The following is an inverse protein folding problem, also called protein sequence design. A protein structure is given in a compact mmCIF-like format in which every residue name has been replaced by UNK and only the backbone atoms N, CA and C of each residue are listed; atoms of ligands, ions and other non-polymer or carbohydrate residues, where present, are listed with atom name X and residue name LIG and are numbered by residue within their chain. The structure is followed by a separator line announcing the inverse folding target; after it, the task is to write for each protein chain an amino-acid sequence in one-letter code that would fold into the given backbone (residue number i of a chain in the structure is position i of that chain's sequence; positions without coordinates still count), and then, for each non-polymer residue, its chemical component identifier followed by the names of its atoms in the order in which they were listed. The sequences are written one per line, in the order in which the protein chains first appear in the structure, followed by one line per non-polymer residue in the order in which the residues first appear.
data_IF_660324694218
#
_entry.id   IF_660324694218
#
_cell.length_a   1.000
_cell.length_b   1.000
_cell.length_c   1.000
_cell.angle_alpha   90.00
_cell.angle_beta   90.00
_cell.angle_gamma   90.00
#
_symmetry.space_group_name_H-M   'P 1'
#
loop_
_entity.id
_entity.type
_entity.pdbx_description
1 polymer ?
#
# COMPACT_ATOMS: atom_id res chain seq x y z
N UNK A 1 51.74 -30.66 -19.31
CA UNK A 1 51.54 -30.64 -18.00
C UNK A 1 50.23 -30.61 -17.80
N UNK A 2 49.01 -31.78 -17.44
CA UNK A 2 47.46 -30.86 -17.49
C UNK A 2 47.14 -31.39 -16.35
N UNK A 3 47.31 -29.41 -15.96
CA UNK A 3 46.49 -29.38 -14.23
C UNK A 3 45.11 -30.34 -14.45
N UNK A 4 44.95 -31.19 -13.44
CA UNK A 4 43.99 -31.43 -13.08
C UNK A 4 43.18 -30.59 -12.46
N UNK A 5 41.82 -30.11 -12.75
CA UNK A 5 41.47 -29.30 -12.02
C UNK A 5 39.97 -30.14 -10.81
N UNK A 6 40.20 -29.41 -9.76
CA UNK A 6 39.51 -30.16 -8.89
C UNK A 6 37.75 -30.28 -9.12
N UNK A 7 37.51 -31.17 -9.30
CA UNK A 7 36.03 -31.06 -10.42
C UNK A 7 35.06 -30.76 -8.47
N UNK A 8 35.42 -30.80 -7.48
CA UNK A 8 34.50 -30.40 -6.20
C UNK A 8 34.67 -28.66 -5.49
N UNK A 9 35.79 -27.92 -6.32
CA UNK A 9 36.20 -26.81 -6.71
C UNK A 9 34.80 -26.30 -7.46
N UNK A 10 34.65 -26.71 -8.40
CA UNK A 10 33.71 -26.24 -9.56
C UNK A 10 32.45 -26.22 -9.34
N UNK A 11 32.04 -27.81 -8.60
CA UNK A 11 30.58 -27.77 -7.86
C UNK A 11 30.36 -26.80 -6.48
N UNK A 12 31.68 -26.71 -5.85
CA UNK A 12 31.04 -25.38 -4.37
C UNK A 12 31.05 -24.30 -5.04
N UNK A 13 31.81 -23.85 -6.03
CA UNK A 13 31.34 -22.70 -6.78
C UNK A 13 29.88 -21.79 -7.52
N UNK A 14 29.76 -23.15 -8.31
CA UNK A 14 28.62 -23.29 -8.81
C UNK A 14 27.59 -22.91 -7.94
N UNK A 15 26.90 -24.01 -7.08
CA UNK A 15 26.28 -23.50 -6.01
C UNK A 15 25.93 -22.06 -4.86
N UNK A 16 27.23 -21.82 -4.76
CA UNK A 16 27.61 -20.74 -3.70
C UNK A 16 26.89 -19.24 -4.87
N UNK A 17 27.18 -19.40 -6.46
CA UNK A 17 26.65 -18.25 -6.83
C UNK A 17 25.29 -18.77 -7.02
N UNK A 18 24.57 -19.81 -7.41
CA UNK A 18 22.77 -20.46 -7.27
C UNK A 18 22.41 -19.58 -6.11
N UNK A 19 23.08 -19.62 -4.48
CA UNK A 19 22.75 -19.24 -3.58
C UNK A 19 22.50 -17.50 -3.29
N UNK A 20 24.05 -17.13 -4.27
CA UNK A 20 24.12 -15.57 -4.05
C UNK A 20 22.75 -15.08 -4.73
N UNK A 21 22.69 -15.75 -6.29
CA UNK A 21 21.81 -15.27 -6.71
C UNK A 21 20.29 -15.30 -6.64
N UNK A 22 19.85 -16.76 -5.84
CA UNK A 22 18.58 -16.27 -5.21
C UNK A 22 18.50 -15.44 -3.79
N UNK A 23 19.51 -15.55 -2.95
CA UNK A 23 19.72 -14.15 -2.03
C UNK A 23 19.41 -12.58 -2.71
N UNK A 24 19.94 -12.65 -3.59
CA UNK A 24 19.79 -11.13 -4.59
C UNK A 24 18.29 -10.81 -5.06
N UNK A 25 18.05 -11.76 -5.59
CA UNK A 25 16.41 -12.27 -5.74
C UNK A 25 15.06 -12.12 -5.07
N UNK A 26 15.32 -12.55 -3.92
CA UNK A 26 14.31 -12.25 -2.11
C UNK A 26 14.96 -11.18 -1.44
N UNK A 27 15.85 -10.79 -2.17
CA UNK A 27 15.71 -9.36 -1.90
C UNK A 27 14.71 -8.68 -2.70
N UNK A 28 13.26 -8.80 -2.45
CA UNK A 28 12.76 -7.59 -3.46
C UNK A 28 13.12 -6.36 -2.19
N UNK A 29 13.92 -5.65 -3.15
CA UNK A 29 14.06 -4.46 -2.31
C UNK A 29 13.22 -3.41 -1.86
N UNK A 30 12.67 -2.89 -1.36
CA UNK A 30 12.16 -1.65 -1.09
C UNK A 30 13.21 -0.53 -1.35
N UNK A 31 12.79 0.39 -2.29
CA UNK A 31 13.76 1.40 -2.13
C UNK A 31 12.86 3.19 -1.96
N UNK A 32 14.22 3.88 -0.82
CA UNK A 32 13.52 5.11 -0.67
C UNK A 32 14.19 6.10 -1.52
N UNK A 33 13.74 6.66 -2.74
CA UNK A 33 14.25 7.38 -3.67
C UNK A 33 13.93 8.84 -3.71
N UNK A 34 14.72 9.76 -2.82
CA UNK A 34 14.52 11.25 -2.85
C UNK A 34 14.68 12.11 -4.34
N UNK A 35 13.43 12.69 -4.83
CA UNK A 35 13.54 13.89 -5.25
C UNK A 35 13.03 14.97 -4.97
N UNK A 36 14.04 15.99 -4.67
CA UNK A 36 14.10 16.76 -3.72
C UNK A 36 12.81 17.53 -2.82
N UNK A 37 11.77 17.15 -2.59
CA UNK A 37 10.64 17.40 -2.14
C UNK A 37 9.52 16.19 -1.55
N UNK A 38 10.16 14.68 -1.91
CA UNK A 38 8.92 13.40 -2.02
C UNK A 38 10.23 12.57 -1.80
N UNK A 39 9.54 11.73 -1.04
CA UNK A 39 10.40 10.57 -0.45
C UNK A 39 9.24 9.14 -1.26
N UNK A 40 9.91 8.80 -2.35
CA UNK A 40 9.28 7.36 -3.14
C UNK A 40 9.36 6.29 -2.22
N UNK A 41 8.51 5.44 -1.76
CA UNK A 41 8.33 4.16 -1.30
C UNK A 41 7.94 3.03 -1.79
N UNK A 42 8.83 2.22 -3.07
CA UNK A 42 8.51 1.21 -3.44
C UNK A 42 8.46 -0.58 -2.76
N UNK A 43 7.32 -1.01 -3.11
CA UNK A 43 7.08 -2.08 -2.58
C UNK A 43 6.55 -2.07 -1.08
N UNK A 44 6.86 -3.50 -0.88
CA UNK A 44 6.23 -3.76 0.90
C UNK A 44 7.15 -2.70 2.18
N UNK A 45 6.22 -2.27 2.75
CA UNK A 45 6.27 -1.08 3.85
C UNK A 45 6.82 -1.91 5.01
N UNK A 46 8.48 -1.73 5.49
CA UNK A 46 9.11 -2.58 6.64
C UNK A 46 9.57 -1.32 7.39
N UNK A 47 9.82 -2.29 8.36
CA UNK A 47 10.52 -1.15 10.17
C UNK A 47 11.82 -0.72 9.32
N UNK A 48 12.50 -1.14 8.24
CA UNK A 48 14.09 -0.40 8.17
C UNK A 48 13.41 0.50 6.56
N UNK A 49 12.80 0.31 5.78
CA UNK A 49 12.17 1.66 5.42
C UNK A 49 11.55 2.88 6.48
N UNK A 50 11.34 2.49 6.95
CA UNK A 50 10.43 3.58 8.40
C UNK A 50 11.34 4.18 8.70
N UNK A 51 12.57 3.48 9.37
CA UNK A 51 13.68 3.95 9.57
C UNK A 51 14.34 5.56 8.75
N UNK A 52 14.68 4.97 7.47
CA UNK A 52 14.77 5.71 6.62
C UNK A 52 14.21 6.81 6.27
N UNK A 53 12.80 7.14 6.18
CA UNK A 53 12.01 7.99 6.45
C UNK A 53 11.95 8.84 7.17
N UNK A 54 12.36 8.30 8.74
CA UNK A 54 11.97 9.26 9.26
C UNK A 54 13.47 10.14 9.64
N UNK A 55 14.47 8.84 9.38
CA UNK A 55 16.23 9.85 9.02
C UNK A 55 16.19 10.81 8.17
N UNK A 56 15.61 10.55 6.97
CA UNK A 56 15.49 11.83 6.27
C UNK A 56 14.38 13.14 6.50
N UNK A 57 13.50 12.40 6.76
CA UNK A 57 12.80 14.16 7.08
C UNK A 57 13.63 14.58 8.80
N UNK A 58 14.28 14.11 9.05
CA UNK A 58 14.69 14.37 10.12
C UNK A 58 16.20 15.48 9.74
N UNK A 59 16.57 15.30 8.84
CA UNK A 59 17.50 16.09 8.50
C UNK A 59 17.46 16.66 7.13
N UNK A 60 15.75 16.58 7.05
CA UNK A 60 15.31 17.96 6.06
C UNK A 60 13.87 17.79 6.43
N UNK A 61 13.47 18.41 7.44
CA UNK A 61 12.38 18.88 7.85
C UNK A 61 10.63 19.77 7.05
N UNK A 62 11.72 20.55 6.39
CA UNK A 62 10.94 21.63 5.76
C UNK A 62 10.87 21.26 4.09
N UNK A 63 11.97 20.13 3.30
CA UNK A 63 12.05 20.38 2.17
C UNK A 63 11.11 18.81 1.72
N UNK A 64 11.56 17.62 2.29
CA UNK A 64 10.36 16.86 2.47
C UNK A 64 8.99 17.40 2.58
N UNK A 65 7.91 17.26 1.61
CA UNK A 65 6.50 17.31 2.04
C UNK A 65 5.88 16.29 1.82
N UNK A 66 5.91 15.60 0.78
CA UNK A 66 5.16 14.31 0.02
C UNK A 66 5.91 13.04 0.68
N UNK A 67 5.09 12.14 0.74
CA UNK A 67 5.67 10.71 0.88
C UNK A 67 4.53 9.95 -0.59
N UNK A 68 5.42 8.87 -1.76
CA UNK A 68 4.60 8.66 -2.79
C UNK A 68 4.89 7.27 -2.28
N UNK A 69 4.30 6.54 -2.27
CA UNK A 69 3.78 4.93 -2.54
C UNK A 69 3.80 4.57 -4.02
N UNK A 70 4.72 3.27 -4.14
CA UNK A 70 4.79 2.92 -5.28
C UNK A 70 4.81 1.28 -5.41
N UNK A 71 3.62 0.79 -5.97
CA UNK A 71 3.53 -0.83 -6.13
C UNK A 71 3.58 -1.57 -4.88
N UNK A 72 3.01 -1.11 -4.09
CA UNK A 72 3.24 -0.92 -2.46
C UNK A 72 2.00 -2.30 -2.00
N UNK A 73 1.98 -3.47 -1.66
CA UNK A 73 1.32 -4.13 -1.37
C UNK A 73 0.67 -4.53 0.75
N UNK A 74 0.98 -2.91 0.86
CA UNK A 74 1.35 -2.64 2.50
C UNK A 74 2.48 -3.45 2.94
N UNK A 75 1.87 -4.11 3.92
CA UNK A 75 3.26 -4.30 5.33
C UNK A 75 2.96 -5.98 5.82
N UNK A 76 3.77 -6.70 6.20
CA UNK A 76 3.60 -7.69 6.63
C UNK A 76 3.10 -8.04 8.02
N UNK A 77 3.91 -8.73 8.78
CA UNK A 77 3.86 -9.23 9.87
C UNK A 77 3.51 -7.55 11.19
N UNK A 78 4.71 -6.52 10.86
CA UNK A 78 4.70 -5.08 11.64
C UNK A 78 3.59 -3.95 11.00
N UNK A 79 2.49 -4.20 9.59
CA UNK A 79 1.74 -3.43 9.73
C UNK A 79 1.32 -2.58 10.84
N UNK A 80 1.02 -3.06 11.81
CA UNK A 80 0.25 -1.75 12.73
C UNK A 80 0.98 -1.03 13.51
N UNK A 81 2.21 -1.67 13.83
CA UNK A 81 3.28 -0.53 13.73
C UNK A 81 3.94 0.33 13.06
N UNK A 82 3.51 -0.29 11.80
CA UNK A 82 4.44 0.67 10.31
C UNK A 82 3.34 1.83 10.21
N UNK A 83 2.12 1.14 10.01
CA UNK A 83 0.96 2.49 9.99
C UNK A 83 0.53 3.15 10.91
N UNK A 84 0.85 2.92 12.51
CA UNK A 84 1.07 3.89 13.31
C UNK A 84 2.19 4.86 13.99
N UNK A 85 3.52 4.77 13.15
CA UNK A 85 4.63 5.41 12.83
C UNK A 85 4.27 6.45 11.75
N UNK A 86 3.97 5.71 10.76
CA UNK A 86 3.61 6.28 9.13
C UNK A 86 2.48 7.44 9.49
N UNK A 87 1.73 7.29 10.18
CA UNK A 87 0.30 8.22 10.57
C UNK A 87 1.08 9.97 11.53
N UNK A 88 1.92 8.97 12.33
CA UNK A 88 2.63 9.78 13.89
C UNK A 88 3.69 10.86 12.54
N UNK A 89 4.38 10.17 11.33
CA UNK A 89 5.48 11.12 10.94
C UNK A 89 4.44 12.03 9.95
N UNK A 90 3.42 11.54 9.29
CA UNK A 90 2.86 12.33 8.23
C UNK A 90 1.86 13.32 8.86
N UNK A 91 1.41 13.07 10.04
CA UNK A 91 0.76 14.64 11.30
C UNK A 91 1.85 15.42 11.44
N UNK A 92 3.22 14.85 11.81
CA UNK A 92 4.15 15.81 11.98
C UNK A 92 4.73 16.76 11.03
N UNK A 93 4.95 16.18 10.20
CA UNK A 93 5.07 16.81 8.92
C UNK A 93 4.58 17.53 7.83
N UNK A 94 2.79 17.34 8.22
CA UNK A 94 1.82 17.65 7.41
C UNK A 94 1.65 17.27 6.08
N UNK A 95 2.52 15.66 6.27
CA UNK A 95 3.09 15.01 4.46
C UNK A 95 1.62 15.05 3.35
N UNK A 96 1.68 15.01 2.95
CA UNK A 96 0.96 14.83 1.23
C UNK A 96 1.55 13.33 0.89
N UNK A 97 0.58 12.68 0.39
CA UNK A 97 0.17 11.26 0.17
C UNK A 97 0.19 11.08 -1.63
N UNK A 98 1.08 10.20 -2.33
CA UNK A 98 0.44 10.20 -3.48
C UNK A 98 1.10 8.39 -3.58
N UNK A 99 0.00 7.95 -4.81
CA UNK A 99 -0.20 6.75 -4.64
C UNK A 99 0.59 6.26 -6.55
N UNK A 100 1.21 5.44 -6.66
CA UNK A 100 0.96 5.41 -8.34
C UNK A 100 1.23 3.66 -8.51
N UNK A 101 0.57 3.05 -9.25
CA UNK A 101 0.56 1.73 -9.51
C UNK A 101 -0.43 1.06 -8.55
N UNK A 102 -0.23 -0.09 -7.64
CA UNK A 102 -0.59 -0.55 -6.81
C UNK A 102 -0.54 0.10 -5.45
N UNK A 103 -1.65 0.47 -4.36
CA UNK A 103 -0.81 0.71 -2.72
C UNK A 103 -2.24 -0.20 -1.74
N UNK A 104 -1.87 -1.16 -1.70
CA UNK A 104 -3.28 -2.07 -0.83
C UNK A 104 -2.74 -2.14 0.56
N UNK A 105 -3.73 -2.77 0.96
CA UNK A 105 -3.52 -2.87 2.78
C UNK A 105 -3.16 -1.95 3.63
N UNK A 106 -2.18 -1.64 4.40
CA UNK A 106 -1.35 -0.86 5.05
C UNK A 106 -1.01 0.46 4.55
N UNK A 107 -0.57 0.15 3.32
CA UNK A 107 -0.47 1.49 2.00
C UNK A 107 -1.87 2.08 1.58
N UNK A 108 -2.66 1.15 1.65
CA UNK A 108 -3.86 2.62 1.22
C UNK A 108 -3.90 3.61 2.45
N UNK A 109 -4.26 2.52 3.62
CA UNK A 109 -4.73 2.88 4.44
C UNK A 109 -3.55 4.91 5.31
N UNK A 110 -2.31 4.17 5.38
CA UNK A 110 -1.07 5.36 5.34
C UNK A 110 -1.76 6.20 4.10
N UNK A 111 -1.40 6.24 2.87
CA UNK A 111 -2.01 6.91 1.97
C UNK A 111 -3.51 7.83 2.44
N UNK A 112 -4.23 7.38 2.56
CA UNK A 112 -5.72 7.94 3.41
C UNK A 112 -5.28 9.09 4.51
N UNK A 113 -4.31 8.82 5.21
CA UNK A 113 -4.05 9.39 6.24
C UNK A 113 -3.30 10.78 5.75
N UNK A 114 -2.84 10.75 4.59
CA UNK A 114 -1.97 12.29 4.20
C UNK A 114 -3.10 13.60 4.54
N UNK A 115 -1.90 14.76 4.19
CA UNK A 115 -2.86 16.11 4.41
C UNK A 115 -3.63 16.43 3.00
N UNK A 116 -2.95 15.88 2.21
CA UNK A 116 -3.72 16.25 0.87
C UNK A 116 -3.15 14.49 0.13
N UNK A 117 -3.69 13.99 -1.02
CA UNK A 117 -4.05 12.83 -1.16
C UNK A 117 -3.88 12.52 -2.81
N UNK A 118 -3.00 12.04 -3.46
CA UNK A 118 -3.11 12.34 -4.84
C UNK A 118 -3.06 10.54 -5.91
N UNK A 119 -3.66 10.08 -6.42
CA UNK A 119 -3.42 9.25 -7.19
C UNK A 119 -2.52 9.51 -8.86
N UNK A 120 -1.55 8.92 -8.91
CA UNK A 120 -0.85 9.23 -10.25
C UNK A 120 -1.09 8.23 -11.22
N UNK A 121 -0.54 8.15 -12.75
CA UNK A 121 -0.83 7.52 -13.36
C UNK A 121 0.29 6.76 -13.08
N UNK A 122 0.13 5.15 -13.83
CA UNK A 122 1.45 4.34 -14.00
C UNK A 122 2.51 4.83 -14.55
N UNK A 123 3.39 4.23 -14.68
CA UNK A 123 4.67 4.51 -15.49
C UNK A 123 5.12 3.30 -16.80
N UNK A 124 3.93 2.43 -16.06
CA UNK A 124 3.89 0.72 -17.08
C UNK A 124 2.52 0.80 -17.69
N UNK A 125 1.45 1.50 -17.57
CA UNK A 125 0.47 1.33 -17.93
C UNK A 125 -0.31 0.51 -17.34
N UNK A 126 -0.25 0.19 -16.27
CA UNK A 126 -1.01 -0.81 -15.35
C UNK A 126 -1.90 0.25 -14.29
N UNK A 127 -3.34 -0.16 -14.13
CA UNK A 127 -3.89 0.74 -13.17
C UNK A 127 -3.22 0.95 -12.05
N UNK A 128 -3.43 2.23 -11.81
CA UNK A 128 -3.15 2.78 -10.41
C UNK A 128 -4.58 3.19 -9.37
N UNK A 129 -4.42 2.23 -8.34
CA UNK A 129 -5.79 2.03 -7.23
C UNK A 129 -5.19 1.72 -5.75
N UNK A 130 -6.39 2.13 -5.12
CA UNK A 130 -5.93 1.91 -3.68
C UNK A 130 -6.41 0.25 -3.53
N UNK A 131 -7.01 -0.54 -2.67
CA UNK A 131 -7.26 -1.47 -2.20
C UNK A 131 -7.32 -1.45 -0.27
N UNK A 132 -8.12 -1.22 0.22
CA UNK A 132 -8.33 -1.07 1.62
C UNK A 132 -9.27 -2.44 2.08
N UNK A 133 -8.38 -2.79 3.58
CA UNK A 133 -9.14 -3.81 3.98
C UNK A 133 -9.19 -3.77 5.59
N UNK A 134 -9.74 -4.73 6.25
CA UNK A 134 -9.51 -4.52 7.73
C UNK A 134 -7.86 -4.78 8.40
N UNK A 135 -7.60 -4.26 9.14
CA UNK A 135 -6.71 -4.24 10.46
C UNK A 135 -6.44 -5.85 10.87
N UNK A 136 -5.58 -6.35 10.98
CA UNK A 136 -5.58 -7.59 11.49
C UNK A 136 -4.54 -7.90 12.60
N UNK A 137 -4.74 -8.73 13.30
CA UNK A 137 -3.96 -9.05 14.97
C UNK A 137 -2.55 -9.79 13.66
N UNK A 138 -1.54 -10.09 14.54
CA UNK A 138 -0.47 -10.33 14.06
C UNK A 138 0.09 -11.90 13.68
N UNK A 139 -0.99 -12.12 15.68
CA UNK A 139 -0.48 -13.12 16.28
C UNK A 139 -1.81 -14.54 15.59
N UNK A 140 -3.10 -14.23 14.89
CA UNK A 140 -3.83 -15.08 15.15
C UNK A 140 -4.75 -14.37 13.64
N UNK A 141 -4.73 -13.81 13.25
CA UNK A 141 -4.99 -13.21 11.77
C UNK A 141 -6.44 -12.67 11.70
N UNK A 142 -6.78 -12.69 13.23
CA UNK A 142 -7.91 -12.02 13.62
C UNK A 142 -8.41 -10.66 13.24
N UNK A 143 -9.50 -10.20 12.81
CA UNK A 143 -9.74 -8.42 12.54
C UNK A 143 -9.61 -7.99 14.02
N UNK A 144 -8.99 -6.91 14.09
CA UNK A 144 -8.73 -5.94 14.69
C UNK A 144 -10.08 -4.85 14.42
N UNK A 145 -10.96 -5.29 15.13
CA UNK A 145 -12.11 -4.28 14.77
C UNK A 145 -11.71 -2.68 15.19
N UNK A 146 -11.12 -2.59 17.03
CA UNK A 146 -11.34 -1.55 17.60
C UNK A 146 -9.70 -0.17 16.94
N UNK A 147 -8.54 -0.94 16.22
CA UNK A 147 -7.93 -0.54 15.30
C UNK A 147 -8.24 -0.24 13.84
N UNK A 148 -9.43 -0.89 13.37
CA UNK A 148 -9.80 -0.62 12.20
C UNK A 148 -10.75 0.68 11.92
N UNK A 149 -11.51 0.68 12.72
CA UNK A 149 -12.77 1.79 13.39
C UNK A 149 -11.56 2.88 13.42
N UNK A 150 -10.99 2.82 14.51
CA UNK A 150 -9.83 4.20 15.12
C UNK A 150 -9.44 4.47 13.52
N UNK A 151 -8.97 3.70 12.84
CA UNK A 151 -8.32 4.17 10.93
C UNK A 151 -9.42 4.75 10.18
N UNK A 152 -10.67 4.40 10.32
CA UNK A 152 -11.36 4.76 9.04
C UNK A 152 -12.32 5.89 9.30
N UNK A 153 -11.83 6.18 11.13
CA UNK A 153 -12.36 7.49 11.43
C UNK A 153 -11.47 8.52 11.43
N UNK A 154 -10.21 8.66 11.09
CA UNK A 154 -9.25 8.99 11.25
C UNK A 154 -9.85 9.67 9.52
N UNK A 155 -9.77 8.63 8.88
CA UNK A 155 -9.31 8.76 7.52
C UNK A 155 -10.38 9.41 6.75
N UNK A 156 -12.02 9.10 7.57
CA UNK A 156 -13.26 10.04 7.17
C UNK A 156 -12.81 11.89 7.82
N UNK A 157 -12.09 11.87 9.00
CA UNK A 157 -11.99 13.08 9.56
C UNK A 157 -10.61 14.37 8.56
N UNK A 158 -9.87 13.24 8.27
CA UNK A 158 -8.74 13.57 7.28
C UNK A 158 -9.22 13.99 6.08
N UNK A 159 -10.08 13.73 5.55
CA UNK A 159 -11.21 13.55 4.38
C UNK A 159 -12.16 15.07 4.90
N UNK A 160 -12.05 15.62 5.27
CA UNK A 160 -13.27 16.90 5.27
C UNK A 160 -14.54 16.21 5.77
N UNK A 161 -14.71 14.55 5.91
CA UNK A 161 -16.44 14.00 5.97
C UNK A 161 -16.46 13.42 4.71
N UNK A 162 -15.80 13.76 3.42
CA UNK A 162 -16.08 13.09 2.13
C UNK A 162 -15.90 11.84 1.94
N UNK A 163 -14.69 11.06 2.81
CA UNK A 163 -14.98 10.13 2.44
C UNK A 163 -16.26 9.56 3.53
N UNK A 164 -17.42 8.81 3.48
CA UNK A 164 -18.30 8.38 4.12
C UNK A 164 -18.04 7.67 5.07
N UNK A 165 -18.58 7.55 5.98
CA UNK A 165 -18.06 6.29 7.04
C UNK A 165 -19.09 4.47 6.86
N UNK A 166 -20.02 5.16 5.79
CA UNK A 166 -21.37 3.98 5.45
C UNK A 166 -20.26 3.02 4.12
N UNK A 167 -19.65 4.18 3.96
CA UNK A 167 -18.65 3.24 2.74
C UNK A 167 -17.13 2.71 3.32
N UNK A 168 -17.30 3.18 4.13
CA UNK A 168 -15.32 2.82 5.26
C UNK A 168 -15.93 1.51 5.97
N UNK A 169 -17.32 1.23 6.24
CA UNK A 169 -17.39 0.55 7.42
C UNK A 169 -17.63 -0.73 6.31
N UNK A 170 -17.68 -0.74 4.91
CA UNK A 170 -18.32 -1.55 4.41
C UNK A 170 -16.87 -2.68 3.95
N UNK A 171 -15.15 -2.27 4.43
CA UNK A 171 -14.86 -2.99 5.12
C UNK A 171 -14.64 -4.46 6.15
N UNK A 172 -15.70 -4.38 6.71
CA UNK A 172 -16.11 -5.70 7.27
C UNK A 172 -17.24 -6.05 6.37
N UNK A 173 -17.81 -6.29 5.23
CA UNK A 173 -18.54 -6.75 4.57
C UNK A 173 -17.55 -7.61 3.61
N UNK A 174 -18.24 -9.06 4.67
CA UNK A 174 -17.80 -10.23 3.50
C UNK A 174 -18.63 -11.32 4.09
N UNK A 175 -18.59 -12.39 2.86
CA UNK A 175 -19.49 -13.12 2.64
C UNK A 175 -19.09 -14.55 3.78
N UNK A 176 -18.18 -14.34 4.63
CA UNK A 176 -17.30 -15.31 5.11
C UNK A 176 -17.62 -14.53 6.52
N UNK A 177 -18.10 -13.72 7.44
CA UNK A 177 -18.50 -13.23 8.42
C UNK A 177 -17.04 -13.24 9.19
N UNK A 178 -15.85 -13.02 8.72
CA UNK A 178 -14.68 -13.09 9.27
C UNK A 178 -14.21 -11.20 8.96
N UNK A 179 -15.20 -10.31 8.45
CA UNK A 179 -14.70 -9.14 8.38
C UNK A 179 -13.29 -8.67 7.40
N UNK A 180 -13.38 -9.50 6.41
CA UNK A 180 -12.47 -9.26 5.12
C UNK A 180 -13.06 -8.39 4.04
N UNK A 181 -13.83 -7.82 4.24
CA UNK A 181 -14.28 -6.75 3.31
C UNK A 181 -13.07 -5.86 2.48
N UNK A 182 -13.19 -5.65 0.98
CA UNK A 182 -12.12 -5.39 0.30
C UNK A 182 -12.76 -3.39 0.00
N UNK A 183 -11.90 -2.51 -0.40
CA UNK A 183 -12.97 -1.38 -0.80
C UNK A 183 -11.60 -0.94 -2.04
N UNK A 184 -11.63 -0.97 -2.94
CA UNK A 184 -11.22 -0.84 -4.30
C UNK A 184 -11.30 0.53 -5.05
N UNK A 185 -10.28 1.32 -4.79
CA UNK A 185 -10.28 3.16 -5.25
C UNK A 185 -9.51 2.87 -6.61
N UNK A 186 -10.11 3.02 -7.83
CA UNK A 186 -9.48 3.34 -8.70
C UNK A 186 -8.90 4.56 -9.44
N UNK A 187 -7.92 5.09 -9.90
CA UNK A 187 -7.54 6.05 -10.03
C UNK A 187 -8.27 6.81 -11.88
N UNK A 188 -8.36 5.51 -12.89
CA UNK A 188 -9.30 5.37 -13.73
C UNK A 188 -11.14 4.80 -13.98
N UNK A 189 -11.38 5.05 -13.98
CA UNK A 189 -13.04 4.02 -14.00
C UNK A 189 -12.59 2.43 -14.39
N UNK A 190 -13.21 1.79 -13.94
CA UNK A 190 -12.73 0.25 -14.35
C UNK A 190 -14.68 -0.31 -15.05
N UNK A 191 -14.79 -0.77 -15.92
CA UNK A 191 -15.76 -1.36 -17.45
C UNK A 191 -16.04 -2.44 -16.32
N UNK A 192 -17.43 -2.26 -16.22
CA UNK A 192 -18.21 -3.54 -15.68
C UNK A 192 -19.55 -3.65 -16.27
N UNK A 193 -20.30 -4.96 -16.45
CA UNK A 193 -21.43 -4.87 -16.92
C UNK A 193 -22.65 -3.53 -16.84
N UNK A 194 -22.24 -3.00 -15.31
CA UNK A 194 -22.98 -1.79 -15.18
C UNK A 194 -22.60 -0.36 -15.34
N UNK A 195 -21.70 -0.39 -16.18
CA UNK A 195 -21.26 0.63 -16.64
C UNK A 195 -19.57 1.14 -15.86
N UNK A 196 -19.21 2.45 -15.63
CA UNK A 196 -17.95 2.50 -15.66
C UNK A 196 -17.90 2.90 -14.26
N UNK A 197 -16.91 2.49 -12.98
CA UNK A 197 -17.07 2.73 -12.37
C UNK A 197 -15.41 2.93 -11.27
N UNK A 198 -15.54 3.92 -10.38
CA UNK A 198 -14.15 3.60 -9.96
C UNK A 198 -14.11 3.23 -8.37
N UNK A 199 -15.15 3.11 -7.90
CA UNK A 199 -14.98 2.33 -6.26
C UNK A 199 -15.86 0.99 -6.06
N UNK A 200 -15.36 0.54 -5.96
CA UNK A 200 -15.62 -1.45 -5.81
C UNK A 200 -15.46 -1.88 -3.98
N UNK A 201 -16.87 -2.33 -3.54
CA UNK A 201 -16.77 -3.48 -2.46
C UNK A 201 -16.67 -4.88 -3.23
N UNK A 202 -15.64 -5.44 -2.66
CA UNK A 202 -15.19 -6.90 -2.66
C UNK A 202 -15.53 -7.82 -1.75
N UNK A 203 -15.66 -9.08 -1.27
CA UNK A 203 -16.14 -9.96 -0.48
C UNK A 203 -15.04 -10.38 0.17
N UNK A 204 -14.09 -10.21 0.15
CA UNK A 204 -12.54 -10.59 0.34
C UNK A 204 -11.88 -11.88 0.11
N UNK A 205 -12.94 -12.81 -0.94
CA UNK A 205 -12.55 -13.98 -1.35
C UNK A 205 -11.45 -13.93 -2.41
N UNK A 206 -10.21 -14.96 -2.39
CA UNK A 206 -8.86 -14.66 -3.14
C UNK A 206 -9.48 -14.92 -4.43
N UNK A 207 -8.29 -13.87 -5.50
CA UNK A 207 -9.03 -14.26 -6.68
C UNK A 207 -10.19 -13.85 -7.04
N UNK A 208 -10.82 -12.68 -6.39
CA UNK A 208 -11.85 -11.67 -7.25
C UNK A 208 -11.63 -10.60 -7.94
N UNK A 209 -12.39 -11.12 -9.37
CA UNK A 209 -11.78 -10.18 -10.36
C UNK A 209 -12.91 -9.23 -9.89
N UNK A 210 -12.38 -7.84 -10.23
CA UNK A 210 -13.02 -6.41 -10.19
C UNK A 210 -14.26 -6.40 -10.67
N UNK A 211 -15.23 -7.09 -11.82
CA UNK A 211 -16.10 -7.24 -12.52
C UNK A 211 -17.12 -7.56 -11.67
N UNK A 212 -16.98 -8.45 -10.49
CA UNK A 212 -17.31 -9.40 -9.96
C UNK A 212 -17.89 -8.64 -8.26
N UNK A 213 -17.21 -7.52 -7.89
CA UNK A 213 -17.56 -7.14 -6.67
C UNK A 213 -18.88 -6.08 -6.93
N UNK A 214 -19.14 -5.40 -6.22
CA UNK A 214 -20.12 -4.17 -6.00
C UNK A 214 -19.48 -2.92 -6.54
N UNK A 215 -19.99 -2.31 -7.24
CA UNK A 215 -19.90 -1.05 -8.20
C UNK A 215 -20.84 -0.36 -7.32
N UNK A 216 -19.91 0.73 -6.55
CA UNK A 216 -20.80 1.97 -5.93
C UNK A 216 -20.73 3.01 -6.95
N UNK A 217 -21.86 3.09 -6.88
CA UNK A 217 -22.14 3.93 -8.40
C UNK A 217 -22.11 5.47 -7.69
N UNK A 218 -21.64 6.61 -8.84
CA UNK A 218 -21.49 8.16 -8.47
C UNK A 218 -20.22 8.40 -7.53
N UNK A 219 -19.77 7.55 -7.07
CA UNK A 219 -18.68 7.56 -6.30
C UNK A 219 -17.18 7.10 -6.76
N UNK A 220 -16.34 8.63 -7.20
CA UNK A 220 -14.90 9.04 -7.86
C UNK A 220 -13.56 9.08 -6.51
N UNK A 221 -12.42 9.10 -6.83
CA UNK A 221 -11.26 9.58 -5.97
C UNK A 221 -11.67 10.91 -5.52
N UNK A 222 -12.34 11.88 -6.41
CA UNK A 222 -12.63 13.47 -5.91
C UNK A 222 -13.50 13.44 -5.09
N UNK A 223 -14.31 13.03 -5.48
CA UNK A 223 -15.99 12.80 -4.44
C UNK A 223 -15.32 12.25 -2.79
N UNK A 224 -14.00 11.66 -2.75
CA UNK A 224 -13.89 11.33 -1.31
C UNK A 224 -13.12 11.69 -1.14
N UNK A 225 -12.34 12.81 -1.38
CA UNK A 225 -11.28 14.18 -1.53
C UNK A 225 -10.10 13.57 -1.83
N UNK A 226 -9.83 12.68 -2.88
CA UNK A 226 -8.89 12.16 -3.30
C UNK A 226 -8.51 12.95 -4.84
N UNK A 227 -7.50 13.80 -4.93
CA UNK A 227 -7.10 14.50 -6.34
C UNK A 227 -6.78 13.11 -7.69
N UNK A 228 -6.67 13.28 -8.66
CA UNK A 228 -6.21 12.65 -9.99
C UNK A 228 -5.70 13.74 -10.84
N UNK A 229 -3.92 13.30 -10.67
CA UNK A 229 -3.12 13.61 -11.51
C UNK A 229 -2.88 13.12 -13.01
#
# INVERSE_FOLDING_TARGET
MQKYRNPWRQLVAEILMIILAALLVAMKSYKVVNDETRLRLTGELNLAMLEQVKATLQKRPTLINTLQFEDSPGAGAAATIILDQLETLIRRYELRTEAQGYCASACAAAFLLGSGRTLLPSDDGKPTYLMLHAVRHQGNGEVNYGKTEAIIKKISRNSGGKFPMALLNRIFDDVRGNGDGEIYIFRVAQRTPQGRHHVFVCDGRPRVLISECEAIPDVTPQSLGIFVE
#
